data_IF_742822875540
#
_entry.id   IF_742822875540
#
_cell.length_a   1.000
_cell.length_b   1.000
_cell.length_c   1.000
_cell.angle_alpha   90.00
_cell.angle_beta   90.00
_cell.angle_gamma   90.00
#
_symmetry.space_group_name_H-M   'P 1'
#
loop_
_entity.id
_entity.type
_entity.pdbx_description
1 polymer ?
#
# COMPACT_ATOMS: atom_id res chain seq x y z
N UNK A 1 -13.87 18.42 16.04
CA UNK A 1 -12.36 17.54 15.67
C UNK A 1 -12.36 16.93 14.57
N UNK A 2 -11.73 16.93 13.32
CA UNK A 2 -12.22 16.10 12.17
C UNK A 2 -10.59 14.91 12.59
N UNK A 3 -10.55 14.06 13.22
CA UNK A 3 -9.63 13.01 13.43
C UNK A 3 -8.99 11.99 11.94
N UNK A 4 -9.95 12.03 11.18
CA UNK A 4 -9.48 11.63 9.62
C UNK A 4 -8.34 12.63 8.81
N UNK A 5 -8.67 13.75 9.27
CA UNK A 5 -7.56 14.82 8.39
C UNK A 5 -6.54 15.05 9.37
N UNK A 6 -6.71 14.75 10.78
CA UNK A 6 -5.51 14.38 11.46
C UNK A 6 -4.37 13.80 10.77
N UNK A 7 -5.09 12.49 10.74
CA UNK A 7 -4.40 11.09 10.89
C UNK A 7 -3.80 11.38 9.56
N UNK A 8 -4.49 11.94 8.03
CA UNK A 8 -4.12 12.01 6.50
C UNK A 8 -3.17 13.03 6.63
N UNK A 9 -2.98 14.18 7.71
CA UNK A 9 -1.75 15.02 7.78
C UNK A 9 -0.43 14.37 7.84
N UNK A 10 -0.89 13.61 8.93
CA UNK A 10 0.58 12.93 9.91
C UNK A 10 0.94 11.94 8.91
N UNK A 11 0.54 11.39 7.98
CA UNK A 11 0.88 9.84 6.86
C UNK A 11 1.23 10.89 6.05
N UNK A 12 0.88 11.63 5.25
CA UNK A 12 1.55 13.20 4.49
C UNK A 12 2.99 13.05 4.33
N UNK A 13 2.91 13.50 5.86
CA UNK A 13 3.78 14.36 6.66
C UNK A 13 5.34 13.51 6.51
N UNK A 14 5.01 11.80 6.90
CA UNK A 14 5.63 11.08 7.20
C UNK A 14 5.91 10.74 5.80
N UNK A 15 5.16 10.26 4.93
CA UNK A 15 5.97 10.15 3.42
C UNK A 15 6.74 11.01 3.02
N UNK A 16 6.35 12.41 3.18
CA UNK A 16 7.38 13.67 2.70
C UNK A 16 8.62 13.65 3.44
N UNK A 17 8.70 13.21 4.53
CA UNK A 17 10.12 12.99 5.59
C UNK A 17 10.93 11.38 4.80
N UNK A 18 10.34 10.85 4.56
CA UNK A 18 10.61 9.22 3.76
C UNK A 18 11.62 9.76 2.70
N UNK A 19 10.62 10.33 1.99
CA UNK A 19 11.02 10.77 0.75
C UNK A 19 12.21 12.20 0.91
N UNK A 20 12.39 12.65 1.69
CA UNK A 20 13.42 13.19 1.92
C UNK A 20 14.59 13.15 2.63
N UNK A 21 14.69 11.44 3.34
CA UNK A 21 15.39 10.60 3.87
C UNK A 21 16.05 9.93 2.58
N UNK A 22 15.52 9.31 1.50
CA UNK A 22 16.07 8.54 0.34
C UNK A 22 16.68 9.64 -0.64
N UNK A 23 15.91 10.91 -0.49
CA UNK A 23 17.52 11.89 -1.67
C UNK A 23 18.07 12.31 -1.12
N UNK A 24 18.27 12.83 0.41
CA UNK A 24 19.07 13.03 1.77
C UNK A 24 20.76 11.84 1.22
N UNK A 25 19.74 10.58 1.58
CA UNK A 25 21.01 9.51 1.34
C UNK A 25 20.67 8.33 1.07
N UNK A 26 20.98 8.89 -0.21
CA UNK A 26 20.49 7.64 -1.38
C UNK A 26 21.10 6.46 -1.49
N UNK A 27 22.74 6.59 -0.52
CA UNK A 27 23.65 5.26 -1.03
C UNK A 27 23.54 4.56 0.62
N UNK A 28 22.54 5.33 1.41
CA UNK A 28 22.25 4.29 2.64
C UNK A 28 22.31 2.89 2.21
N UNK A 29 22.43 2.12 3.13
CA UNK A 29 22.89 0.83 3.02
C UNK A 29 21.29 0.27 3.05
N UNK A 30 20.23 0.83 4.16
CA UNK A 30 18.79 0.62 4.21
C UNK A 30 18.25 0.01 2.36
N UNK A 31 18.86 1.11 1.73
CA UNK A 31 18.13 1.32 0.31
C UNK A 31 19.11 0.70 -0.88
N UNK A 32 20.39 0.21 -0.71
CA UNK A 32 20.91 -0.45 -1.27
C UNK A 32 20.46 -1.40 -2.14
N UNK A 33 20.58 -1.12 -3.10
CA UNK A 33 20.29 -2.49 -4.13
C UNK A 33 18.79 -2.79 -4.38
N UNK A 34 17.88 -1.61 -4.21
CA UNK A 34 16.29 -2.00 -3.96
C UNK A 34 15.44 -0.72 -5.00
N UNK A 35 16.60 -0.21 -5.53
CA UNK A 35 15.68 0.94 -6.30
C UNK A 35 14.69 1.91 -6.14
N UNK A 36 15.13 2.29 -4.86
CA UNK A 36 14.02 3.18 -3.31
C UNK A 36 13.85 4.23 -3.85
N UNK A 37 14.92 5.48 -4.47
CA UNK A 37 14.42 6.21 -4.74
C UNK A 37 13.64 6.53 -5.77
N UNK A 38 14.20 5.87 -7.01
CA UNK A 38 13.19 5.95 -8.53
C UNK A 38 11.64 5.62 -8.28
N UNK A 39 11.48 4.29 -6.98
CA UNK A 39 10.10 3.94 -6.81
C UNK A 39 9.49 4.81 -6.06
N UNK A 40 10.21 5.63 -5.13
CA UNK A 40 9.50 6.61 -4.13
C UNK A 40 9.30 7.72 -4.79
N UNK A 41 9.75 8.56 -6.15
CA UNK A 41 9.46 9.62 -5.94
C UNK A 41 8.66 9.50 -7.37
N UNK A 42 8.72 8.20 -8.50
CA UNK A 42 7.66 8.15 -9.21
C UNK A 42 6.03 7.50 -8.77
N UNK A 43 6.51 6.50 -8.51
CA UNK A 43 4.92 5.90 -7.90
C UNK A 43 4.51 6.16 -6.74
N UNK A 44 5.27 6.12 -5.73
CA UNK A 44 4.38 6.96 -4.01
C UNK A 44 4.16 8.12 -4.06
N UNK A 45 4.78 8.88 -4.72
CA UNK A 45 4.46 10.82 -4.62
C UNK A 45 3.35 10.77 -5.95
N UNK A 46 3.12 10.05 -7.23
CA UNK A 46 2.08 9.83 -7.67
C UNK A 46 0.75 9.26 -7.44
N UNK A 47 0.80 8.17 -7.00
CA UNK A 47 -0.24 7.29 -6.98
C UNK A 47 -0.39 7.69 -4.99
N UNK A 48 -0.06 8.40 -4.04
CA UNK A 48 -0.29 9.21 -2.99
C UNK A 48 -1.40 10.46 -2.92
N UNK A 49 -1.55 10.47 -4.33
CA UNK A 49 -2.30 11.94 -4.97
C UNK A 49 -3.85 11.32 -5.76
N UNK A 50 -3.84 9.99 -5.76
CA UNK A 50 -4.91 9.39 -6.54
C UNK A 50 -6.14 9.99 -5.48
N UNK A 51 -6.18 10.20 -4.11
CA UNK A 51 -7.57 10.55 -3.32
C UNK A 51 -7.90 11.86 -3.65
N UNK A 52 -6.94 12.96 -4.09
CA UNK A 52 -6.93 13.99 -4.15
C UNK A 52 -7.10 14.75 -5.51
N UNK A 53 -6.80 13.45 -6.77
CA UNK A 53 -6.99 13.69 -7.62
C UNK A 53 -8.97 13.34 -8.63
N UNK A 54 -9.40 12.53 -7.58
CA UNK A 54 -10.57 11.94 -7.54
C UNK A 54 -11.96 13.10 -6.80
N UNK A 55 -11.17 13.54 -6.09
CA UNK A 55 -12.25 14.69 -4.87
C UNK A 55 -12.12 16.10 -6.07
N UNK A 56 -10.48 16.51 -6.39
CA UNK A 56 -10.62 17.93 -6.96
C UNK A 56 -11.11 17.97 -8.54
N UNK A 57 -10.16 16.71 -8.93
CA UNK A 57 -10.87 16.92 -10.54
C UNK A 57 -11.79 16.23 -11.22
N UNK A 58 -12.06 15.00 -10.58
CA UNK A 58 -13.32 14.25 -10.83
C UNK A 58 -14.37 14.50 -9.90
N UNK A 59 -14.28 15.09 -9.08
CA UNK A 59 -15.17 15.79 -8.14
C UNK A 59 -16.47 13.90 -7.39
N UNK A 60 -15.59 13.23 -7.39
CA UNK A 60 -15.96 11.80 -7.24
C UNK A 60 -16.68 12.05 -5.94
N UNK A 61 -16.41 13.00 -4.53
CA UNK A 61 -17.29 12.99 -3.44
C UNK A 61 -17.36 14.64 -2.91
N UNK A 62 -18.43 14.63 -2.32
CA UNK A 62 -19.38 15.74 -1.86
C UNK A 62 -18.55 16.68 -0.78
N UNK A 63 -17.83 15.59 -0.08
CA UNK A 63 -16.75 16.29 1.47
C UNK A 63 -15.64 14.73 0.57
N UNK A 64 -14.37 15.40 1.26
CA UNK A 64 -13.07 14.55 0.99
C UNK A 64 -13.21 13.39 2.44
N UNK A 65 -12.70 12.28 1.54
CA UNK A 65 -13.39 10.90 1.76
C UNK A 65 -11.96 10.22 3.01
N UNK A 66 -11.73 11.35 4.52
CA UNK A 66 -10.10 11.05 4.70
C UNK A 66 -9.77 10.01 5.01
N UNK A 67 -10.79 9.00 5.86
CA UNK A 67 -10.27 7.69 6.27
C UNK A 67 -10.45 6.38 5.09
N UNK A 68 -11.14 6.80 3.98
CA UNK A 68 -10.57 5.87 2.57
C UNK A 68 -9.04 6.24 2.14
N UNK A 69 -8.76 7.56 1.67
CA UNK A 69 -7.36 7.96 1.84
C UNK A 69 -6.50 7.39 2.90
N UNK A 70 -6.60 7.91 3.87
CA UNK A 70 -5.96 7.47 4.76
C UNK A 70 -5.60 5.78 4.97
N UNK A 71 -6.65 5.13 4.71
CA UNK A 71 -6.37 3.79 4.42
C UNK A 71 -5.32 3.44 3.01
N UNK A 72 -6.00 4.18 2.47
CA UNK A 72 -4.85 3.61 0.76
C UNK A 72 -3.41 4.43 1.13
N UNK A 73 -3.85 5.51 1.67
CA UNK A 73 -2.28 5.82 2.13
C UNK A 73 -0.74 5.07 3.31
N UNK A 74 -1.87 4.64 3.43
CA UNK A 74 -0.99 3.34 4.90
C UNK A 74 -0.02 2.31 4.15
N UNK A 75 -0.57 1.95 2.79
CA UNK A 75 0.24 0.90 1.44
C UNK A 75 1.64 1.70 1.58
N UNK A 76 1.78 2.83 1.44
CA UNK A 76 2.93 3.42 0.42
C UNK A 76 3.71 3.51 2.11
N UNK A 77 3.21 4.51 3.19
CA UNK A 77 3.65 4.22 4.82
C UNK A 77 4.04 3.48 4.91
N UNK A 78 3.98 1.97 5.05
CA UNK A 78 4.12 0.83 5.79
C UNK A 78 5.52 0.46 4.97
N UNK A 79 5.38 0.19 3.95
CA UNK A 79 6.74 -0.20 2.96
C UNK A 79 7.61 1.11 3.00
N UNK A 80 7.39 2.22 2.83
CA UNK A 80 8.36 3.15 3.35
C UNK A 80 8.95 3.60 5.13
N UNK A 81 8.10 2.96 5.73
CA UNK A 81 8.57 2.82 7.47
C UNK A 81 9.36 1.49 7.31
N UNK A 82 8.99 0.52 6.78
CA UNK A 82 9.78 -0.70 6.72
C UNK A 82 11.33 -0.64 6.27
N UNK A 83 11.41 0.63 5.23
CA UNK A 83 12.92 0.41 4.70
C UNK A 83 13.74 1.56 5.30
N UNK A 84 12.80 2.96 5.84
CA UNK A 84 13.39 4.16 6.85
C UNK A 84 13.95 3.41 8.28
N UNK A 85 13.17 1.59 8.39
CA UNK A 85 13.82 1.71 9.74
C UNK A 85 14.49 0.32 9.66
N UNK A 86 14.88 -0.42 8.22
CA UNK A 86 15.65 -1.38 8.21
C UNK A 86 14.90 -2.35 8.20
N UNK A 87 13.67 -2.98 8.62
CA UNK A 87 12.77 -3.70 9.06
C UNK A 87 12.77 -4.97 7.88
N UNK A 88 13.14 -5.04 6.65
CA UNK A 88 13.09 -5.39 5.85
C UNK A 88 14.68 -6.89 5.59
N UNK A 89 15.62 -5.86 6.29
CA UNK A 89 16.80 -6.76 6.41
C UNK A 89 16.88 -6.76 7.50
N UNK A 90 16.45 -6.40 8.74
CA UNK A 90 16.26 -6.99 10.04
C UNK A 90 15.45 -8.11 10.33
N UNK A 91 14.08 -8.40 9.52
CA UNK A 91 13.21 -9.04 10.67
C UNK A 91 12.92 -9.93 8.97
N UNK A 92 13.53 -11.28 8.99
CA UNK A 92 12.82 -12.12 8.13
C UNK A 92 11.48 -12.02 7.23
N UNK A 93 10.76 -12.06 8.52
CA UNK A 93 9.05 -12.07 8.05
C UNK A 93 8.28 -10.70 7.69
N UNK A 94 9.06 -9.64 8.15
CA UNK A 94 8.80 -8.39 7.92
C UNK A 94 8.31 -8.15 6.64
N UNK A 95 8.51 -8.92 5.44
CA UNK A 95 8.17 -8.46 4.41
C UNK A 95 6.71 -8.84 3.90
N UNK A 96 6.73 -10.18 4.36
CA UNK A 96 4.42 -10.40 4.66
C UNK A 96 3.64 -9.45 5.47
N UNK A 97 3.99 -8.37 6.26
CA UNK A 97 3.31 -7.68 6.43
C UNK A 97 3.09 -6.62 5.70
N UNK A 98 3.48 -5.99 4.95
CA UNK A 98 3.09 -4.85 3.93
C UNK A 98 2.50 -6.08 2.21
N UNK A 99 2.62 -7.18 2.22
CA UNK A 99 1.88 -7.56 0.94
C UNK A 99 0.71 -8.33 1.93
N UNK A 100 -0.20 -8.62 2.98
CA UNK A 100 -0.69 -9.08 3.50
C UNK A 100 -1.19 -7.62 3.78
N UNK A 101 -1.31 -6.39 4.59
CA UNK A 101 -1.86 -5.55 4.50
C UNK A 101 -2.11 -4.35 3.11
N UNK A 102 -1.07 -4.29 2.63
CA UNK A 102 -1.26 -3.23 1.16
C UNK A 102 -2.01 -3.72 0.36
N UNK A 103 -2.20 -5.09 0.07
CA UNK A 103 -3.20 -5.77 -0.91
C UNK A 103 -4.76 -5.72 -0.30
N UNK A 104 -4.86 -6.22 0.84
CA UNK A 104 -6.16 -6.00 1.74
C UNK A 104 -6.47 -4.29 1.82
N UNK A 105 -5.61 -3.41 2.58
CA UNK A 105 -6.09 -2.32 2.70
C UNK A 105 -6.85 -1.70 1.07
N UNK A 106 -5.95 -2.30 -0.21
CA UNK A 106 -6.55 -1.82 -1.41
C UNK A 106 -7.87 -2.70 -1.78
N UNK A 107 -7.77 -3.72 -1.74
CA UNK A 107 -8.98 -4.43 -2.27
C UNK A 107 -10.08 -3.88 -0.93
N UNK A 108 -9.90 -3.01 -0.11
CA UNK A 108 -11.19 -2.56 1.09
C UNK A 108 -11.43 -1.39 0.44
N UNK A 109 -10.24 -0.43 -0.09
CA UNK A 109 -10.64 1.14 -0.76
C UNK A 109 -11.34 0.85 -1.85
N UNK A 110 -11.19 -0.34 -2.99
CA UNK A 110 -11.78 -0.43 -4.27
C UNK A 110 -13.01 -1.10 -3.81
N UNK A 111 -13.73 -1.59 -2.58
CA UNK A 111 -14.69 -2.11 -1.95
C UNK A 111 -15.69 -0.53 -1.55
N UNK A 112 -14.61 0.07 -0.83
CA UNK A 112 -15.48 0.79 -0.01
C UNK A 112 -15.81 2.52 -0.61
N UNK A 113 -14.84 2.75 -1.38
CA UNK A 113 -14.41 4.18 -1.89
C UNK A 113 -14.58 4.23 -2.92
N UNK A 114 -14.46 3.03 -3.89
CA UNK A 114 -15.03 2.83 -5.19
C UNK A 114 -16.19 2.12 -5.98
N UNK A 115 -16.45 0.93 -4.85
CA UNK A 115 -18.32 0.74 -5.23
C UNK A 115 -17.96 -0.53 -6.11
N UNK A 116 -16.67 -0.96 -5.98
CA UNK A 116 -16.49 -2.13 -6.51
C UNK A 116 -16.96 -3.76 -5.76
N UNK A 117 -17.54 -4.71 -6.26
CA UNK A 117 -18.27 -5.72 -5.21
C UNK A 117 -16.92 -6.38 -5.25
N UNK A 118 -17.34 -7.06 -3.82
CA UNK A 118 -16.45 -7.87 -3.29
C UNK A 118 -14.96 -8.47 -4.01
N UNK A 119 -15.78 -9.23 -5.17
CA UNK A 119 -14.85 -10.17 -5.76
C UNK A 119 -13.89 -9.40 -6.62
N UNK A 120 -14.74 -8.35 -6.90
CA UNK A 120 -13.86 -7.24 -8.02
C UNK A 120 -12.84 -6.75 -7.20
N UNK A 121 -13.49 -6.32 -5.79
CA UNK A 121 -11.68 -5.44 -5.05
C UNK A 121 -10.65 -6.36 -4.86
N UNK A 122 -11.41 -7.66 -4.65
CA UNK A 122 -10.34 -8.53 -4.28
C UNK A 122 -9.66 -8.85 -5.12
N UNK A 123 -9.59 -9.53 -6.60
CA UNK A 123 -9.92 -9.88 -8.08
C UNK A 123 -8.53 -8.68 -8.41
N UNK A 124 -8.98 -7.30 -8.33
CA UNK A 124 -7.88 -6.70 -8.59
C UNK A 124 -6.95 -5.79 -7.71
N UNK A 125 -6.98 -6.45 -6.28
CA UNK A 125 -5.81 -5.99 -5.91
C UNK A 125 -5.12 -7.40 -5.80
N UNK A 126 -5.14 -8.12 -5.88
CA UNK A 126 -4.33 -9.38 -6.15
C UNK A 126 -3.58 -9.29 -7.48
N UNK A 127 -4.17 -9.17 -8.86
CA UNK A 127 -3.55 -8.77 -9.90
C UNK A 127 -3.02 -7.52 -9.68
N UNK A 128 -3.23 -6.71 -8.80
CA UNK A 128 -1.66 -5.47 -9.06
C UNK A 128 -0.81 -5.95 -8.60
N UNK A 129 -1.24 -6.54 -7.16
CA UNK A 129 0.06 -7.31 -6.48
C UNK A 129 0.27 -8.51 -6.73
N UNK A 130 -0.05 -9.17 -7.71
CA UNK A 130 1.00 -10.24 -8.74
C UNK A 130 1.77 -8.92 -9.82
N UNK A 131 1.10 -8.23 -10.50
CA UNK A 131 2.10 -7.43 -11.10
C UNK A 131 3.51 -6.85 -10.64
N UNK A 132 3.30 -6.17 -9.18
CA UNK A 132 4.17 -6.09 -8.58
C UNK A 132 5.20 -7.20 -8.03
N UNK A 133 4.98 -7.94 -7.35
CA UNK A 133 5.69 -8.90 -7.65
C UNK A 133 6.86 -9.46 -8.81
N UNK A 134 5.96 -9.70 -10.06
CA UNK A 134 6.74 -9.65 -11.32
C UNK A 134 7.56 -8.81 -11.67
N UNK A 135 6.96 -7.09 -11.42
CA UNK A 135 7.93 -6.17 -11.75
C UNK A 135 9.14 -6.04 -10.53
N UNK A 136 9.20 -6.32 -9.21
CA UNK A 136 10.16 -6.97 -8.46
C UNK A 136 11.82 -8.04 -9.11
N UNK A 137 10.90 -8.88 -9.14
CA UNK A 137 11.55 -10.16 -10.36
C UNK A 137 12.55 -9.54 -11.54
N UNK A 138 11.26 -8.75 -12.01
CA UNK A 138 11.95 -8.27 -13.35
C UNK A 138 13.09 -7.27 -13.32
N UNK A 139 13.06 -6.35 -12.46
CA UNK A 139 13.82 -5.54 -11.87
C UNK A 139 15.20 -6.24 -11.67
N UNK A 140 15.13 -7.04 -10.62
CA UNK A 140 16.46 -8.15 -10.12
C UNK A 140 16.78 -8.53 -10.80
N UNK A 141 16.52 -9.42 -12.39
CA UNK A 141 16.62 -9.86 -13.40
C UNK A 141 17.59 -8.88 -14.44
N UNK A 142 16.90 -7.70 -14.89
CA UNK A 142 17.89 -6.53 -15.73
C UNK A 142 17.93 -5.51 -15.19
N UNK A 143 17.95 -5.14 -13.65
CA UNK A 143 18.75 -3.58 -13.25
C UNK A 143 19.75 -4.06 -12.10
N UNK A 144 19.37 -5.38 -12.06
CA UNK A 144 20.44 -5.68 -10.52
C UNK A 144 20.10 -5.60 -9.09
N UNK A 145 18.70 -5.42 -9.14
CA UNK A 145 17.99 -4.71 -7.65
C UNK A 145 18.37 -7.11 -6.80
N UNK A 146 17.92 -6.23 -5.85
CA UNK A 146 17.72 -7.16 -4.74
C UNK A 146 16.69 -7.70 -3.33
N UNK A 147 15.60 -7.35 -4.12
CA UNK A 147 14.32 -7.10 -3.72
C UNK A 147 13.08 -8.57 -3.24
N UNK A 148 13.79 -9.45 -4.23
CA UNK A 148 13.17 -11.00 -4.40
C UNK A 148 14.26 -11.99 -3.73
N UNK A 149 13.86 -12.42 -2.65
CA UNK A 149 14.69 -13.68 -1.94
C UNK A 149 14.08 -15.14 -2.51
N UNK A 150 14.41 -15.07 -3.62
CA UNK A 150 13.95 -16.53 -4.81
C UNK A 150 12.66 -16.73 -4.58
N UNK A 151 11.87 -18.36 -5.11
CA UNK A 151 10.76 -18.40 -5.80
C UNK A 151 9.76 -18.86 -4.23
N UNK A 152 10.43 -18.65 -3.65
CA UNK A 152 9.83 -19.05 -1.68
C UNK A 152 9.05 -17.97 -1.03
N UNK A 153 9.75 -16.63 -1.48
CA UNK A 153 9.42 -15.10 -0.85
C UNK A 153 8.04 -15.02 -2.07
N UNK A 154 8.23 -14.81 -2.99
CA UNK A 154 7.04 -14.39 -4.12
C UNK A 154 5.93 -15.48 -3.54
N UNK A 155 6.07 -16.53 -3.42
CA UNK A 155 4.85 -17.32 -3.49
C UNK A 155 4.30 -17.18 -2.05
N UNK A 156 5.02 -16.85 -1.04
CA UNK A 156 4.53 -16.27 0.34
C UNK A 156 4.16 -15.27 0.31
N UNK A 157 4.33 -13.97 -0.27
CA UNK A 157 4.22 -12.81 0.00
C UNK A 157 2.52 -12.74 -1.09
N UNK A 158 2.41 -13.40 -1.97
CA UNK A 158 1.49 -13.44 -2.63
C UNK A 158 0.53 -14.26 -1.75
N UNK A 159 0.69 -15.61 -1.20
CA UNK A 159 -0.27 -16.33 -0.59
C UNK A 159 -0.61 -14.96 0.58
N UNK A 160 -0.11 -13.96 1.11
CA UNK A 160 0.07 -13.45 2.28
C UNK A 160 -1.70 -12.26 1.70
N UNK A 161 -0.75 -11.72 0.42
CA UNK A 161 -1.88 -10.79 -0.19
C UNK A 161 -3.23 -11.24 -0.45
N UNK A 162 -3.35 -12.58 -1.16
CA UNK A 162 -4.98 -13.36 -1.20
C UNK A 162 -5.46 -13.19 0.27
N UNK A 163 -4.81 -13.70 1.36
CA UNK A 163 -5.23 -14.02 2.92
C UNK A 163 -5.45 -12.83 3.51
N UNK A 164 -4.62 -12.01 3.13
CA UNK A 164 -5.22 -10.51 3.96
C UNK A 164 -6.57 -9.74 3.08
N UNK A 165 -6.50 -9.91 1.82
CA UNK A 165 -7.68 -9.56 0.76
C UNK A 165 -8.93 -9.99 1.53
N UNK A 166 -8.97 -11.41 1.81
CA UNK A 166 -10.12 -12.59 2.25
C UNK A 166 -10.25 -11.97 3.26
N UNK A 167 -9.67 -11.77 4.26
CA UNK A 167 -10.26 -11.34 5.85
C UNK A 167 -10.54 -9.97 6.26
N UNK A 168 -9.51 -8.71 5.48
CA UNK A 168 -9.49 -7.79 5.43
C UNK A 168 -11.38 -7.16 4.55
N UNK A 169 -11.41 -8.08 3.88
CA UNK A 169 -12.77 -7.65 2.80
C UNK A 169 -13.99 -8.55 3.85
N UNK A 170 -13.70 -9.71 4.46
CA UNK A 170 -14.84 -9.96 5.18
C UNK A 170 -15.32 -9.62 6.34
N UNK A 171 -13.94 -8.73 7.15
CA UNK A 171 -14.42 -7.97 8.85
C UNK A 171 -14.82 -6.51 7.72
N UNK A 172 -15.13 -5.98 6.50
CA UNK A 172 -16.03 -5.01 6.36
C UNK A 172 -17.10 -5.67 6.28
N UNK A 173 -17.43 -6.53 5.24
CA UNK A 173 -18.47 -7.05 4.78
C UNK A 173 -19.54 -7.21 5.91
N UNK A 174 -18.83 -8.19 7.22
CA UNK A 174 -19.51 -8.58 8.51
C UNK A 174 -20.11 -6.99 9.14
N UNK A 175 -19.23 -5.85 8.96
CA UNK A 175 -19.28 -4.84 9.77
C UNK A 175 -20.41 -3.86 9.14
N UNK A 176 -20.30 -4.16 8.12
CA UNK A 176 -21.48 -3.45 6.69
C UNK A 176 -22.72 -3.93 6.97
N UNK A 177 -22.90 -5.02 6.78
CA UNK A 177 -24.23 -6.07 7.54
C UNK A 177 -24.47 -5.73 8.85
N UNK A 178 -23.87 -5.76 9.92
CA UNK A 178 -24.49 -5.42 11.20
C UNK A 178 -24.69 -4.12 11.17
N UNK A 179 -24.00 -2.90 10.74
CA UNK A 179 -24.93 -1.81 10.48
C UNK A 179 -26.16 -1.69 9.77
N UNK A 180 -26.31 -2.13 8.75
CA UNK A 180 -27.61 -2.25 8.19
C UNK A 180 -28.80 -2.87 9.06
N UNK A 181 -28.45 -3.83 9.83
CA UNK A 181 -29.70 -4.55 10.72
C UNK A 181 -29.62 -3.28 12.24
N UNK A 182 -29.20 -2.39 12.30
CA UNK A 182 -29.20 -1.57 13.58
C UNK A 182 -30.00 -0.22 13.40
N UNK A 183 -30.09 -0.05 12.38
CA UNK A 183 -30.56 1.27 11.81
C UNK A 183 -32.00 1.02 10.70
#
# INVERSE_FOLDING_TARGET
MNWGLIVNILIRLSVLYFLGEVLLFPDDLRFAGKAIPIRNFIIVVSLSLLFPFFYFIKKRWKHYPFWWDNLYLSIFWLDMFGNSFNLYDTYFYFDLIPHFHSTAALAVVLLGAFGMSFWGGVGLANIIHLLLEAQEYYTDVFLGTHNVRGLFDTINDLMAGVLGTLIYGTIVLVLAKKRRNII
#
